data_IF_710524481008
#
_entry.id   IF_710524481008
#
_cell.length_a   1.000
_cell.length_b   1.000
_cell.length_c   1.000
_cell.angle_alpha   90.00
_cell.angle_beta   90.00
_cell.angle_gamma   90.00
#
_symmetry.space_group_name_H-M   'P 1'
#
loop_
_entity.id
_entity.type
_entity.pdbx_description
1 polymer ?
#
# COMPACT_ATOMS: atom_id res chain seq x y z
N UNK A 1 0.70 -2.49 -9.45
CA UNK A 1 0.51 -3.29 -9.87
C UNK A 1 0.64 -5.14 -9.79
N UNK A 2 1.71 -5.29 -8.74
CA UNK A 2 2.11 -6.49 -8.10
C UNK A 2 0.53 -7.07 -7.80
N UNK A 3 -0.63 -6.61 -6.69
CA UNK A 3 -0.88 -7.53 -5.94
C UNK A 3 -2.59 -7.39 -6.91
N UNK A 4 -2.20 -6.55 -7.91
CA UNK A 4 -3.85 -6.68 -9.20
C UNK A 4 -3.78 -7.80 -10.00
N UNK A 5 -2.10 -8.12 -10.61
CA UNK A 5 -2.14 -9.13 -11.30
C UNK A 5 -1.50 -10.55 -10.84
N UNK A 6 -1.65 -10.23 -9.13
CA UNK A 6 -1.75 -11.47 -8.35
C UNK A 6 -3.18 -12.26 -8.59
N UNK A 7 -4.28 -11.15 -8.00
CA UNK A 7 -5.91 -11.26 -8.50
C UNK A 7 -6.36 -11.54 -9.70
N UNK A 8 -5.86 -10.97 -10.57
CA UNK A 8 -6.44 -11.07 -12.18
C UNK A 8 -5.45 -12.81 -12.48
N UNK A 9 -4.26 -12.78 -11.64
CA UNK A 9 -4.37 -14.80 -12.04
C UNK A 9 -4.84 -15.81 -11.62
N UNK A 10 -5.61 -15.37 -10.16
CA UNK A 10 -6.50 -16.07 -9.65
C UNK A 10 -7.96 -15.76 -10.28
N UNK A 11 -8.50 -15.46 -11.22
CA UNK A 11 -9.83 -15.31 -12.16
C UNK A 11 -10.81 -14.32 -12.00
N UNK A 12 -10.27 -13.60 -10.46
CA UNK A 12 -11.02 -13.05 -9.92
C UNK A 12 -11.34 -10.98 -10.67
N UNK A 13 -11.98 -11.05 -11.81
CA UNK A 13 -11.94 -10.21 -12.25
C UNK A 13 -13.13 -9.20 -11.98
N UNK A 14 -14.16 -9.59 -11.06
CA UNK A 14 -15.39 -9.07 -10.56
C UNK A 14 -15.42 -8.35 -9.35
N UNK A 15 -14.16 -9.00 -8.35
CA UNK A 15 -14.27 -8.73 -7.13
C UNK A 15 -13.02 -6.97 -7.31
N UNK A 16 -13.25 -5.92 -6.70
CA UNK A 16 -12.51 -4.54 -7.01
C UNK A 16 -10.92 -5.00 -5.99
N UNK A 17 -10.28 -5.45 -6.87
CA UNK A 17 -8.65 -5.55 -6.39
C UNK A 17 -8.45 -4.46 -5.11
N UNK A 18 -8.94 -3.54 -5.58
CA UNK A 18 -9.08 -2.51 -4.07
C UNK A 18 -9.07 -2.52 -3.19
N UNK A 19 -10.31 -3.84 -2.91
CA UNK A 19 -10.59 -4.17 -1.49
C UNK A 19 -9.77 -5.27 -0.57
N UNK A 20 -8.73 -5.64 -1.24
CA UNK A 20 -8.18 -6.25 -0.80
C UNK A 20 -6.44 -5.49 -0.51
N UNK A 21 -6.05 -5.01 -1.64
CA UNK A 21 -5.03 -4.52 -1.72
C UNK A 21 -4.98 -3.14 -0.49
N UNK A 22 -5.93 -1.72 -0.12
CA UNK A 22 -6.18 -0.93 0.72
C UNK A 22 -5.88 -1.90 1.94
N UNK A 23 -6.03 -2.65 2.78
CA UNK A 23 -6.26 -3.56 4.35
C UNK A 23 -4.74 -3.92 4.39
N UNK A 24 -4.20 -4.40 3.46
CA UNK A 24 -2.68 -4.93 3.09
C UNK A 24 -2.08 -3.55 2.75
N UNK A 25 -1.98 -3.07 2.20
CA UNK A 25 -1.13 -1.64 1.93
C UNK A 25 -1.21 -0.97 3.42
N UNK A 26 -1.92 -0.26 4.21
CA UNK A 26 -2.36 -0.35 5.46
C UNK A 26 -1.61 -0.68 6.61
N UNK A 27 -1.71 -1.99 6.65
CA UNK A 27 -0.73 -2.89 7.51
C UNK A 27 0.89 -2.58 6.89
N UNK A 28 1.37 -2.82 5.64
CA UNK A 28 2.34 -2.44 5.45
C UNK A 28 3.27 -1.75 6.14
N UNK A 29 1.89 -0.16 5.80
CA UNK A 29 3.07 1.68 6.05
C UNK A 29 2.93 1.19 7.33
N UNK A 30 2.04 0.84 8.30
CA UNK A 30 2.52 1.11 9.99
C UNK A 30 3.05 -0.10 10.45
N UNK A 31 3.85 -1.12 9.94
CA UNK A 31 4.92 -2.21 9.90
C UNK A 31 6.16 -1.70 9.94
N UNK A 32 6.17 -0.82 8.83
CA UNK A 32 7.69 0.20 8.71
C UNK A 32 7.71 1.43 9.22
N UNK A 33 6.80 1.80 9.69
CA UNK A 33 6.28 3.12 10.70
C UNK A 33 7.00 4.03 9.72
N UNK A 34 5.70 3.82 8.32
CA UNK A 34 5.65 4.66 7.68
C UNK A 34 5.06 6.43 7.47
N UNK A 35 4.61 6.84 8.58
CA UNK A 35 4.64 7.47 9.47
C UNK A 35 5.83 8.27 9.78
N UNK A 36 6.44 7.82 10.53
CA UNK A 36 7.93 8.60 10.88
C UNK A 36 8.46 8.78 9.76
N UNK A 37 8.70 8.01 8.91
CA UNK A 37 9.51 8.16 7.13
C UNK A 37 8.67 9.32 6.78
N UNK A 38 7.36 9.44 6.51
CA UNK A 38 7.16 10.67 5.57
C UNK A 38 6.97 12.26 6.68
N UNK A 39 6.80 11.72 7.64
CA UNK A 39 6.92 13.26 8.35
C UNK A 39 8.17 13.79 8.74
N UNK A 40 9.30 12.53 9.11
CA UNK A 40 10.91 13.27 9.04
C UNK A 40 11.13 13.46 7.69
N UNK A 41 11.01 12.95 6.37
CA UNK A 41 11.28 13.25 5.29
C UNK A 41 10.27 14.87 4.61
N UNK A 42 9.09 15.08 4.91
CA UNK A 42 8.59 16.05 4.79
C UNK A 42 9.36 17.74 5.70
N UNK A 43 9.78 17.02 6.98
CA UNK A 43 10.99 18.01 8.35
C UNK A 43 12.04 18.57 7.04
N UNK A 44 12.99 17.23 6.44
CA UNK A 44 13.79 17.47 5.79
C UNK A 44 14.02 18.55 4.52
N UNK A 45 12.53 18.26 3.80
CA UNK A 45 12.47 19.12 2.53
C UNK A 45 12.32 20.30 3.13
N UNK A 46 11.97 20.97 4.10
CA UNK A 46 11.53 22.64 4.47
C UNK A 46 12.95 23.19 5.08
N UNK A 47 13.90 22.24 5.24
CA UNK A 47 14.86 22.76 5.80
C UNK A 47 15.81 23.01 4.68
#
# INVERSE_FOLDING_TARGET
MVVASILLSMGMMMLPPVLISLPFKLMLFVMVDGWYLTVGSLMKSFS
#
